data_IF_081048389062
#
_entry.id   IF_081048389062
#
_cell.length_a   1.000
_cell.length_b   1.000
_cell.length_c   1.000
_cell.angle_alpha   90.00
_cell.angle_beta   90.00
_cell.angle_gamma   90.00
#
_symmetry.space_group_name_H-M   'P 1'
#
loop_
_entity.id
_entity.type
_entity.pdbx_description
1 polymer ?
#
# COMPACT_ATOMS: atom_id res chain seq x y z
N UNK A 1 -25.76 -10.00 -31.39
CA UNK A 1 -25.73 -10.18 -29.88
C UNK A 1 -27.11 -9.69 -29.45
N UNK A 2 -27.84 -10.99 -28.67
CA UNK A 2 -28.88 -10.06 -28.11
C UNK A 2 -28.62 -8.89 -27.26
N UNK A 3 -29.86 -8.02 -27.02
CA UNK A 3 -30.02 -6.94 -26.79
C UNK A 3 -30.13 -6.85 -25.10
N UNK A 4 -29.39 -6.42 -24.09
CA UNK A 4 -29.26 -6.38 -22.94
C UNK A 4 -30.86 -5.96 -22.95
N UNK A 5 -31.48 -6.35 -21.77
CA UNK A 5 -32.88 -5.57 -21.31
C UNK A 5 -32.73 -4.16 -20.68
N UNK A 6 -33.60 -3.31 -21.19
CA UNK A 6 -33.35 -1.61 -20.45
C UNK A 6 -34.30 -1.58 -19.84
N UNK A 7 -34.39 -0.31 -19.05
CA UNK A 7 -35.46 0.32 -17.83
C UNK A 7 -36.52 0.63 -18.71
N UNK A 8 -36.97 0.12 -20.11
CA UNK A 8 -38.03 0.59 -20.92
C UNK A 8 -38.81 -0.91 -20.93
N UNK A 9 -38.42 -2.04 -21.05
CA UNK A 9 -38.42 -2.79 -21.15
C UNK A 9 -39.35 -3.95 -20.08
N UNK A 10 -38.45 -3.44 -18.40
CA UNK A 10 -38.84 -3.55 -17.45
C UNK A 10 -40.66 -2.69 -17.07
N UNK A 11 -40.34 -1.60 -17.70
CA UNK A 11 -41.92 -0.67 -17.45
C UNK A 11 -43.04 -1.20 -18.44
N UNK A 12 -42.21 -1.96 -19.44
CA UNK A 12 -43.56 -2.12 -20.30
C UNK A 12 -43.84 -3.29 -19.77
N UNK A 13 -43.08 -4.56 -18.89
CA UNK A 13 -43.79 -5.78 -18.62
C UNK A 13 -44.44 -5.26 -17.51
N UNK A 14 -43.79 -4.79 -16.30
CA UNK A 14 -44.55 -4.65 -15.23
C UNK A 14 -46.05 -3.66 -15.38
N UNK A 15 -46.11 -2.81 -16.80
CA UNK A 15 -47.08 -2.13 -17.00
C UNK A 15 -46.88 -0.70 -15.95
N UNK A 16 -45.96 0.10 -16.29
CA UNK A 16 -45.63 1.74 -15.21
C UNK A 16 -45.15 2.13 -16.39
N UNK A 17 -45.11 3.67 -15.83
CA UNK A 17 -43.87 4.34 -16.19
C UNK A 17 -42.52 4.20 -16.16
N UNK A 18 -41.46 4.76 -17.04
CA UNK A 18 -39.92 4.66 -16.06
C UNK A 18 -39.70 5.22 -15.49
N UNK A 19 -40.56 5.93 -14.84
CA UNK A 19 -39.88 6.29 -13.94
C UNK A 19 -40.37 5.58 -12.20
N UNK A 20 -41.53 5.03 -12.07
CA UNK A 20 -41.87 4.57 -11.52
C UNK A 20 -40.87 2.96 -11.02
N UNK A 21 -40.57 2.71 -12.33
CA UNK A 21 -39.62 1.71 -11.97
C UNK A 21 -38.26 2.58 -11.86
N UNK A 22 -38.17 3.61 -12.01
CA UNK A 22 -36.79 3.81 -11.34
C UNK A 22 -36.43 4.47 -9.89
N UNK A 23 -38.13 4.96 -9.47
CA UNK A 23 -38.67 5.12 -8.04
C UNK A 23 -38.02 3.47 -7.44
N UNK A 24 -38.88 2.46 -7.95
CA UNK A 24 -38.88 0.93 -7.10
C UNK A 24 -36.97 0.97 -7.39
N UNK A 25 -36.00 1.06 -7.95
CA UNK A 25 -34.52 1.04 -8.18
C UNK A 25 -33.99 1.78 -7.01
N UNK A 26 -34.72 2.74 -6.57
CA UNK A 26 -33.71 4.14 -5.56
C UNK A 26 -34.44 4.39 -4.48
N UNK A 27 -36.13 4.23 -4.26
CA UNK A 27 -36.69 4.93 -3.04
C UNK A 27 -37.91 3.76 -3.37
N UNK A 28 -37.41 2.64 -3.07
CA UNK A 28 -38.80 1.69 -2.90
C UNK A 28 -40.17 2.52 -1.63
N UNK A 29 -39.57 2.98 -0.83
CA UNK A 29 -40.67 3.31 0.27
C UNK A 29 -41.59 4.52 -0.25
N UNK A 30 -41.25 5.37 -1.00
CA UNK A 30 -42.40 5.90 -1.74
C UNK A 30 -43.45 5.02 -3.22
N UNK A 31 -43.01 4.04 -3.16
CA UNK A 31 -44.00 3.30 -4.03
C UNK A 31 -44.76 2.20 -3.43
N UNK A 32 -46.11 2.40 -3.96
CA UNK A 32 -47.18 1.36 -3.37
C UNK A 32 -46.77 -0.16 -3.39
N UNK A 33 -46.53 -1.01 -1.95
CA UNK A 33 -46.41 -2.39 -2.06
C UNK A 33 -46.57 -3.08 -3.67
N UNK A 34 -47.98 -3.52 -3.88
CA UNK A 34 -48.79 -4.48 -5.11
C UNK A 34 -47.89 -3.48 -6.28
N UNK A 35 -47.35 -2.05 -6.38
CA UNK A 35 -46.66 -1.47 -7.37
C UNK A 35 -45.15 -1.86 -7.99
N UNK A 36 -44.19 -1.92 -6.37
CA UNK A 36 -43.09 -2.90 -6.19
C UNK A 36 -42.91 -4.14 -6.55
N UNK A 37 -43.54 -5.17 -6.20
CA UNK A 37 -43.88 -5.99 -6.47
C UNK A 37 -44.05 -6.84 -7.99
N UNK A 38 -44.68 -6.22 -8.87
CA UNK A 38 -44.61 -6.52 -9.85
C UNK A 38 -43.77 -5.47 -11.05
N UNK A 39 -43.11 -4.81 -10.31
CA UNK A 39 -41.81 -3.94 -10.96
C UNK A 39 -40.75 -5.29 -10.79
N UNK A 40 -40.73 -5.58 -9.22
CA UNK A 40 -39.80 -6.38 -9.15
C UNK A 40 -39.34 -8.02 -9.64
N UNK A 41 -40.82 -8.59 -10.26
CA UNK A 41 -40.99 -9.55 -10.93
C UNK A 41 -40.54 -9.19 -11.82
N UNK A 42 -40.65 -8.18 -12.47
CA UNK A 42 -40.25 -7.94 -13.85
C UNK A 42 -39.21 -7.62 -14.22
N UNK A 43 -38.19 -7.42 -13.27
CA UNK A 43 -36.70 -7.14 -13.18
C UNK A 43 -36.23 -8.55 -13.00
N UNK A 44 -36.69 -10.07 -12.41
CA UNK A 44 -36.59 -10.73 -12.24
C UNK A 44 -36.55 -11.95 -13.68
N UNK A 45 -38.07 -11.29 -14.38
CA UNK A 45 -38.26 -11.86 -15.34
C UNK A 45 -37.26 -11.62 -16.39
N UNK A 46 -36.99 -10.73 -16.68
CA UNK A 46 -36.13 -10.32 -17.56
C UNK A 46 -34.70 -10.38 -17.26
N UNK A 47 -33.84 -10.61 -15.99
CA UNK A 47 -33.10 -10.73 -15.40
C UNK A 47 -32.17 -9.20 -15.32
N UNK A 48 -33.15 -8.66 -15.47
CA UNK A 48 -32.52 -6.86 -15.39
C UNK A 48 -31.55 -6.56 -14.75
N UNK A 49 -30.29 -6.16 -15.18
CA UNK A 49 -29.83 -4.76 -14.38
C UNK A 49 -29.65 -3.81 -14.84
N UNK A 50 -29.93 -2.48 -13.72
CA UNK A 50 -29.73 -1.31 -13.88
C UNK A 50 -27.60 -1.27 -14.54
N UNK A 51 -27.87 -0.64 -15.77
CA UNK A 51 -26.64 -0.22 -16.62
C UNK A 51 -25.82 0.50 -15.74
N UNK A 52 -24.68 0.49 -14.92
CA UNK A 52 -23.81 1.53 -14.29
C UNK A 52 -23.63 2.50 -15.13
N UNK A 53 -23.50 2.86 -16.19
CA UNK A 53 -23.18 3.70 -17.21
C UNK A 53 -24.74 4.76 -16.89
N UNK A 54 -26.00 3.96 -17.01
CA UNK A 54 -27.08 4.89 -16.33
C UNK A 54 -27.19 5.94 -14.70
N UNK A 55 -26.69 4.90 -14.21
CA UNK A 55 -26.77 5.21 -12.47
C UNK A 55 -25.36 6.18 -12.62
N UNK A 56 -23.86 6.16 -13.05
CA UNK A 56 -22.77 7.20 -13.24
C UNK A 56 -24.00 8.25 -13.61
N UNK A 57 -24.37 8.62 -14.86
CA UNK A 57 -24.70 9.62 -15.54
C UNK A 57 -25.78 10.66 -13.83
N UNK A 58 -26.65 9.84 -13.45
CA UNK A 58 -27.80 9.94 -12.79
C UNK A 58 -27.13 10.57 -11.36
N UNK A 59 -26.13 9.64 -10.90
CA UNK A 59 -25.64 9.94 -9.89
C UNK A 59 -24.01 10.95 -9.46
N UNK A 60 -23.27 10.49 -10.94
CA UNK A 60 -22.04 11.38 -10.72
C UNK A 60 -20.76 10.78 -9.81
N UNK A 61 -21.43 9.45 -9.70
CA UNK A 61 -20.47 8.58 -8.51
C UNK A 61 -20.76 7.37 -9.44
N UNK A 62 -18.95 6.71 -9.61
CA UNK A 62 -18.66 5.61 -10.20
C UNK A 62 -18.30 4.05 -9.57
N UNK A 63 -18.23 4.50 -7.78
CA UNK A 63 -18.55 3.65 -6.85
C UNK A 63 -17.02 2.51 -7.33
N UNK A 64 -15.94 4.05 -7.26
CA UNK A 64 -14.96 3.20 -7.97
C UNK A 64 -13.20 4.34 -7.82
N UNK A 65 -12.17 3.42 -6.83
CA UNK A 65 -11.11 4.17 -6.67
C UNK A 65 -10.18 3.67 -7.50
N UNK A 66 -9.67 4.32 -8.43
CA UNK A 66 -8.37 4.66 -8.65
C UNK A 66 -7.42 4.13 -7.90
N UNK A 67 -6.05 3.77 -8.56
CA UNK A 67 -4.68 3.77 -8.00
C UNK A 67 -3.65 3.12 -9.38
N UNK A 68 -2.52 3.57 -9.12
CA UNK A 68 -1.55 3.25 -10.46
C UNK A 68 -0.90 2.19 -10.25
N UNK A 69 -0.95 1.26 -11.07
CA UNK A 69 -0.32 0.06 -11.32
C UNK A 69 1.44 0.16 -11.13
N UNK A 70 2.53 0.04 -10.40
CA UNK A 70 3.96 0.54 -10.79
C UNK A 70 3.99 -0.62 -12.04
N UNK A 71 5.14 0.53 -12.37
CA UNK A 71 5.77 -0.58 -13.37
C UNK A 71 6.31 -1.57 -13.17
N UNK A 72 7.22 -3.08 -13.45
CA UNK A 72 7.43 -3.86 -12.93
C UNK A 72 9.01 -3.53 -12.72
N UNK A 73 9.03 -3.61 -11.62
CA UNK A 73 10.29 -3.34 -10.87
C UNK A 73 10.70 -4.89 -10.07
N UNK A 74 11.98 -5.06 -9.95
CA UNK A 74 12.35 -6.50 -9.18
C UNK A 74 11.28 -7.21 -8.93
N UNK A 75 11.29 -8.20 -8.93
CA UNK A 75 9.38 -9.25 -9.01
C UNK A 75 9.38 -9.56 -7.19
N UNK A 76 11.08 -9.36 -5.96
CA UNK A 76 11.08 -9.20 -5.14
C UNK A 76 9.94 -8.24 -4.51
N UNK A 77 10.48 -6.75 -4.62
CA UNK A 77 9.34 -5.69 -3.98
C UNK A 77 8.43 -5.30 -4.63
N UNK A 78 7.85 -5.74 -5.81
CA UNK A 78 6.79 -5.65 -6.13
C UNK A 78 5.68 -6.43 -5.73
N UNK A 79 6.33 -7.46 -4.95
CA UNK A 79 5.30 -8.64 -3.87
C UNK A 79 4.40 -7.87 -2.88
N UNK A 80 5.16 -6.54 -2.43
CA UNK A 80 4.65 -5.88 -1.30
C UNK A 80 3.27 -4.84 -1.84
N UNK A 81 3.10 -4.24 -2.86
CA UNK A 81 2.42 -3.79 -3.35
C UNK A 81 1.27 -4.10 -4.36
N UNK A 82 1.72 -5.79 -4.43
CA UNK A 82 0.71 -6.81 -5.28
C UNK A 82 0.02 -7.48 -3.89
N UNK A 83 0.39 -7.63 -2.82
CA UNK A 83 0.23 -7.70 -1.56
C UNK A 83 -1.22 -6.88 -1.02
N UNK A 84 -0.75 -5.71 -0.83
CA UNK A 84 -1.64 -3.99 -0.59
C UNK A 84 -3.04 -4.42 -1.67
N UNK A 85 -2.30 -4.42 -3.15
CA UNK A 85 -3.85 -4.45 -3.69
C UNK A 85 -4.74 -5.37 -3.79
N UNK A 86 -4.46 -6.78 -3.31
CA UNK A 86 -4.98 -7.96 -3.26
C UNK A 86 -6.09 -6.90 -2.16
N UNK A 87 -5.66 -7.00 -0.49
CA UNK A 87 -6.56 -6.56 0.12
C UNK A 87 -7.30 -5.35 0.44
N UNK A 88 -6.36 -4.39 -0.89
CA UNK A 88 -7.34 -3.23 -0.87
C UNK A 88 -8.40 -3.78 -1.84
N UNK A 89 -8.45 -4.59 -2.52
CA UNK A 89 -9.59 -5.04 -3.76
C UNK A 89 -10.70 -5.61 -2.97
N UNK A 90 -10.36 -6.78 -2.30
CA UNK A 90 -11.12 -7.30 -1.49
C UNK A 90 -11.97 -6.64 -0.59
N UNK A 91 -11.23 -5.63 0.48
CA UNK A 91 -12.42 -5.03 1.01
C UNK A 91 -13.08 -3.67 0.31
N UNK A 92 -12.88 -3.52 -0.88
CA UNK A 92 -12.98 -2.27 -1.42
C UNK A 92 -14.65 -3.28 -1.92
N UNK A 93 -14.57 -4.00 -2.51
CA UNK A 93 -15.97 -5.33 -3.16
C UNK A 93 -16.43 -5.32 -1.67
N UNK A 94 -16.17 -5.76 -0.35
CA UNK A 94 -17.03 -5.90 0.91
C UNK A 94 -17.75 -4.63 1.19
N UNK A 95 -17.58 -3.57 0.50
CA UNK A 95 -17.87 -2.13 0.84
C UNK A 95 -18.57 -1.61 -0.21
N UNK A 96 -18.45 -2.44 -1.54
CA UNK A 96 -19.52 -1.98 -2.66
C UNK A 96 -18.77 -1.24 -3.72
N UNK A 97 -17.54 -1.09 -3.30
CA UNK A 97 -16.36 -0.13 -4.22
C UNK A 97 -15.23 -1.34 -5.16
N UNK A 98 -15.20 -0.74 -6.02
CA UNK A 98 -14.47 -1.30 -7.13
C UNK A 98 -12.89 -0.56 -7.41
N UNK A 99 -12.10 -1.26 -7.74
CA UNK A 99 -10.32 -0.82 -7.75
C UNK A 99 -10.47 -1.01 -9.28
N UNK A 100 -10.03 0.18 -9.90
CA UNK A 100 -9.52 0.63 -11.06
C UNK A 100 -7.70 0.59 -11.06
N UNK A 101 -7.04 -0.25 -11.91
CA UNK A 101 -5.75 0.09 -11.94
C UNK A 101 -5.57 1.11 -13.49
N UNK A 102 -4.88 1.80 -13.55
CA UNK A 102 -4.08 2.39 -14.80
C UNK A 102 -2.52 2.33 -14.31
N UNK A 103 -2.41 2.81 -15.37
CA UNK A 103 -0.41 2.98 -16.06
C UNK A 103 -0.47 3.95 -15.87
N UNK A 104 1.15 4.82 -15.27
CA UNK A 104 1.69 5.83 -15.61
C UNK A 104 3.46 5.73 -15.87
N UNK A 105 3.99 6.17 -16.24
CA UNK A 105 5.55 6.53 -16.35
C UNK A 105 6.16 7.07 -15.27
N UNK A 106 5.44 8.50 -14.69
CA UNK A 106 5.53 9.36 -13.62
C UNK A 106 4.60 10.23 -13.38
N UNK A 107 4.88 10.96 -12.49
CA UNK A 107 4.44 11.78 -11.55
C UNK A 107 3.28 12.67 -12.44
N UNK A 108 4.04 13.46 -13.42
CA UNK A 108 3.42 14.52 -14.05
C UNK A 108 2.39 13.65 -15.22
N UNK A 109 2.28 12.33 -15.89
CA UNK A 109 1.77 11.38 -16.70
C UNK A 109 0.79 11.13 -15.81
N UNK A 110 0.91 10.59 -14.64
CA UNK A 110 0.08 10.18 -13.31
C UNK A 110 -1.22 10.84 -13.18
N UNK A 111 -0.93 12.24 -13.14
CA UNK A 111 -1.59 13.12 -12.76
C UNK A 111 -2.63 13.24 -14.13
N UNK A 112 -2.11 13.17 -15.51
CA UNK A 112 -3.02 13.21 -17.00
C UNK A 112 -3.35 12.10 -16.37
N UNK A 113 -3.80 11.15 -15.82
CA UNK A 113 -4.57 9.90 -16.08
C UNK A 113 -5.81 10.36 -15.16
N UNK A 114 -4.98 10.64 -13.79
CA UNK A 114 -6.37 10.87 -12.93
C UNK A 114 -6.92 12.18 -13.61
N UNK A 115 -6.81 13.20 -14.04
CA UNK A 115 -7.48 14.06 -14.48
C UNK A 115 -8.50 14.00 -15.65
N UNK A 116 -8.02 12.61 -16.45
CA UNK A 116 -9.24 12.17 -17.40
C UNK A 116 -9.99 10.93 -16.80
N UNK A 117 -9.52 10.70 -15.70
CA UNK A 117 -10.64 9.30 -14.83
C UNK A 117 -11.28 9.95 -14.22
N UNK A 118 -11.09 11.17 -13.72
CA UNK A 118 -11.89 11.95 -13.13
C UNK A 118 -13.09 12.99 -14.04
N UNK A 119 -12.61 13.34 -14.87
CA UNK A 119 -13.41 14.15 -15.83
C UNK A 119 -14.66 13.22 -16.14
N UNK A 120 -13.55 12.03 -16.56
CA UNK A 120 -14.72 11.17 -17.66
C UNK A 120 -15.80 10.64 -16.41
N UNK A 121 -16.04 10.98 -15.46
CA UNK A 121 -16.31 10.16 -13.73
C UNK A 121 -16.18 8.71 -13.88
N UNK A 122 -15.34 8.26 -13.91
CA UNK A 122 -14.89 6.84 -14.23
C UNK A 122 -14.17 6.62 -13.01
N UNK A 123 -14.18 7.23 -12.07
CA UNK A 123 -13.24 7.39 -10.37
C UNK A 123 -13.67 8.46 -9.82
N UNK A 124 -14.26 7.76 -8.18
CA UNK A 124 -14.58 9.15 -7.52
C UNK A 124 -13.19 9.13 -6.75
N UNK A 125 -12.57 8.51 -6.08
CA UNK A 125 -11.34 8.55 -5.56
C UNK A 125 -10.18 8.30 -5.50
N UNK A 126 -8.66 8.13 -5.56
CA UNK A 126 -7.20 8.21 -5.78
C UNK A 126 -6.92 7.72 -4.09
N UNK A 127 -5.75 6.29 -4.22
CA UNK A 127 -5.43 5.80 -4.01
C UNK A 127 -4.20 5.82 -4.12
N UNK A 128 -2.69 6.73 -3.83
CA UNK A 128 -1.28 7.22 -3.96
C UNK A 128 -1.00 6.24 -3.22
N UNK A 129 0.66 5.72 -4.14
CA UNK A 129 1.55 4.84 -3.43
C UNK A 129 2.94 5.50 -3.75
N UNK A 130 4.17 4.72 -3.52
CA UNK A 130 5.58 5.60 -3.80
C UNK A 130 5.43 6.90 -3.41
N UNK A 131 5.28 7.66 -2.57
CA UNK A 131 5.29 9.06 -2.52
C UNK A 131 6.84 9.35 -1.78
N UNK A 132 6.63 10.54 -2.41
CA UNK A 132 8.21 11.63 -2.53
C UNK A 132 8.19 12.57 -1.45
N UNK A 133 9.09 13.25 -1.58
CA UNK A 133 9.66 14.55 -0.61
C UNK A 133 8.86 15.68 -1.84
N UNK A 134 8.14 16.31 -1.76
CA UNK A 134 7.48 17.33 -2.48
C UNK A 134 6.73 16.89 -3.59
N UNK A 135 5.34 16.14 -3.73
CA UNK A 135 5.01 14.94 -4.48
C UNK A 135 4.46 15.89 -4.87
N UNK A 136 4.43 15.94 -6.20
CA UNK A 136 3.79 17.22 -7.20
C UNK A 136 2.28 16.69 -7.40
N UNK A 137 1.69 15.53 -7.16
CA UNK A 137 0.53 14.56 -7.39
C UNK A 137 -0.07 15.24 -6.40
N UNK A 138 0.21 15.11 -5.12
CA UNK A 138 -0.72 15.32 -3.84
C UNK A 138 -0.79 17.07 -4.04
N UNK A 139 0.26 17.87 -4.00
CA UNK A 139 0.06 19.23 -4.27
C UNK A 139 -1.47 19.51 -5.69
N UNK A 140 -1.17 18.83 -6.74
CA UNK A 140 -2.57 18.40 -7.55
C UNK A 140 -3.58 18.01 -7.23
N UNK A 141 -4.05 16.68 -6.22
CA UNK A 141 -4.91 16.57 -6.24
C UNK A 141 -5.42 17.77 -4.86
N UNK A 142 -4.81 18.19 -4.04
CA UNK A 142 -5.39 18.86 -2.90
C UNK A 142 -5.89 20.17 -3.58
N UNK A 143 -5.04 20.99 -4.56
CA UNK A 143 -5.62 22.23 -5.31
C UNK A 143 -6.46 22.00 -6.17
N UNK A 144 -7.10 20.69 -6.80
CA UNK A 144 -8.08 20.88 -7.72
C UNK A 144 -9.27 19.98 -6.89
N UNK A 145 -9.60 19.48 -5.53
CA UNK A 145 -10.54 18.99 -4.58
C UNK A 145 -10.66 17.78 -4.79
N UNK A 146 -9.35 16.99 -5.63
CA UNK A 146 -10.01 15.39 -5.92
C UNK A 146 -9.82 14.58 -4.16
N UNK A 147 -10.88 13.74 -4.22
CA UNK A 147 -10.58 12.82 -2.55
C UNK A 147 -9.55 11.99 -3.12
N UNK A 148 -8.84 11.72 -2.12
CA UNK A 148 -7.27 10.53 -2.04
C UNK A 148 -6.87 10.08 -0.88
N UNK A 149 -6.02 9.33 -1.02
CA UNK A 149 -5.33 8.95 0.46
C UNK A 149 -4.04 8.35 -0.16
N UNK A 150 -2.88 8.76 0.56
CA UNK A 150 -1.29 8.35 0.49
C UNK A 150 -1.62 7.10 1.23
N UNK A 151 -0.72 5.67 0.55
CA UNK A 151 0.06 4.87 1.36
C UNK A 151 1.46 5.21 1.28
N UNK A 152 1.97 5.63 2.22
CA UNK A 152 3.27 6.67 2.51
C UNK A 152 2.85 8.10 2.65
N UNK A 153 3.59 8.48 4.15
CA UNK A 153 3.70 10.01 4.26
C UNK A 153 3.80 11.07 3.50
N UNK A 154 3.83 12.01 4.02
CA UNK A 154 3.85 13.37 3.46
C UNK A 154 5.64 13.94 3.73
N UNK A 155 6.36 13.13 2.98
CA UNK A 155 7.73 13.37 3.45
C UNK A 155 8.19 14.83 3.15
N UNK A 156 8.80 15.26 3.91
CA UNK A 156 9.30 16.90 3.79
C UNK A 156 8.56 17.89 4.41
N UNK A 157 7.43 17.76 4.80
CA UNK A 157 5.87 18.67 5.19
C UNK A 157 6.75 18.53 6.50
N UNK A 158 6.30 19.66 8.00
CA UNK A 158 6.61 19.94 9.06
C UNK A 158 5.01 19.25 9.50
N UNK A 159 4.20 19.70 8.94
CA UNK A 159 2.72 19.43 9.28
C UNK A 159 2.19 18.65 8.66
N UNK A 160 1.94 17.18 8.76
CA UNK A 160 1.98 15.42 8.62
C UNK A 160 0.63 15.67 8.86
N UNK A 161 -0.36 16.89 9.93
CA UNK A 161 -1.61 16.29 10.36
C UNK A 161 -2.76 17.24 9.26
N UNK A 162 -2.46 18.09 8.28
CA UNK A 162 -2.94 18.28 7.42
C UNK A 162 -4.11 17.71 6.91
N UNK A 163 -5.60 18.20 7.11
CA UNK A 163 -6.49 17.43 6.74
C UNK A 163 -6.47 16.87 5.34
N UNK A 164 -6.44 17.87 4.47
CA UNK A 164 -6.66 17.75 3.20
C UNK A 164 -5.90 16.84 2.78
N UNK A 165 -4.55 16.28 3.29
CA UNK A 165 -3.53 15.05 2.84
C UNK A 165 -3.88 13.77 3.83
N UNK A 166 -4.60 12.98 3.55
CA UNK A 166 -4.92 12.02 4.32
C UNK A 166 -3.42 11.24 3.67
N UNK A 167 -3.57 10.07 4.80
CA UNK A 167 -1.91 8.99 4.69
C UNK A 167 -2.41 8.29 5.45
N UNK A 168 -2.09 6.62 5.04
CA UNK A 168 -1.42 6.10 6.30
C UNK A 168 -0.03 5.50 5.63
N UNK A 169 0.66 5.04 6.22
CA UNK A 169 1.80 4.55 6.21
C UNK A 169 2.31 3.52 7.40
N UNK A 170 3.14 2.56 6.96
CA UNK A 170 4.29 2.24 7.98
C UNK A 170 5.41 2.64 8.84
N UNK A 171 5.70 2.61 10.01
CA UNK A 171 6.31 2.75 10.58
C UNK A 171 8.04 2.36 10.51
N UNK A 172 8.58 2.70 9.35
CA UNK A 172 9.76 1.96 9.16
C UNK A 172 10.87 2.04 10.34
N UNK A 173 11.16 3.37 10.28
CA UNK A 173 11.77 3.54 11.36
C UNK A 173 11.87 2.96 12.51
N UNK A 174 10.55 2.72 12.92
CA UNK A 174 10.46 1.79 14.24
C UNK A 174 10.73 0.18 14.51
N UNK A 175 10.54 -0.01 12.94
CA UNK A 175 10.41 -1.45 12.31
C UNK A 175 12.35 -1.90 12.47
N UNK A 176 12.85 -0.95 11.49
CA UNK A 176 14.44 -1.05 11.53
C UNK A 176 15.33 -0.57 12.87
N UNK A 177 14.40 0.35 13.71
CA UNK A 177 15.16 0.22 15.10
C UNK A 177 14.92 -1.16 16.16
N UNK A 178 13.52 -1.74 16.02
CA UNK A 178 13.62 -2.83 16.95
C UNK A 178 14.48 -3.99 16.10
N UNK A 179 14.57 -4.49 14.70
CA UNK A 179 15.60 -5.16 14.31
C UNK A 179 16.83 -4.94 14.60
N UNK A 180 17.43 -3.48 14.53
CA UNK A 180 19.11 -3.40 14.94
C UNK A 180 19.00 -3.59 16.34
N UNK A 181 18.09 -3.32 17.30
CA UNK A 181 18.16 -3.05 18.78
C UNK A 181 18.01 -4.98 18.66
N UNK A 182 17.52 -5.85 18.19
CA UNK A 182 17.28 -7.48 18.45
C UNK A 182 18.26 -8.06 18.05
N UNK A 183 19.21 -7.49 17.23
CA UNK A 183 20.35 -7.94 17.23
C UNK A 183 21.96 -7.68 18.00
N UNK A 184 21.50 -6.08 18.46
CA UNK A 184 22.17 -5.89 19.27
C UNK A 184 22.35 -6.67 20.94
N UNK A 185 21.07 -6.36 21.20
CA UNK A 185 20.51 -7.63 22.33
C UNK A 185 20.83 -9.22 22.14
N UNK A 186 21.68 -9.81 21.19
CA UNK A 186 22.00 -10.49 20.96
C UNK A 186 23.93 -10.63 21.19
N UNK A 187 24.50 -9.35 21.31
CA UNK A 187 25.76 -9.27 21.55
C UNK A 187 26.49 -8.91 20.18
N UNK A 188 25.77 -8.79 19.19
CA UNK A 188 26.32 -7.68 17.79
C UNK A 188 26.53 -6.53 18.08
N UNK A 189 27.72 -6.05 18.29
CA UNK A 189 27.90 -4.44 18.26
C UNK A 189 28.83 -3.80 16.76
N UNK A 190 28.70 -4.69 15.88
CA UNK A 190 28.96 -4.19 14.78
C UNK A 190 28.06 -4.58 13.70
N UNK A 191 26.76 -3.83 14.03
CA UNK A 191 25.56 -4.60 12.71
C UNK A 191 25.43 -3.13 11.53
N UNK A 192 25.83 -3.83 10.70
CA UNK A 192 25.93 -2.80 9.46
C UNK A 192 24.82 -2.43 8.66
N UNK A 193 24.23 -1.45 7.75
CA UNK A 193 23.00 -1.04 7.05
C UNK A 193 23.34 -1.21 5.60
N UNK A 194 22.31 -1.57 4.77
CA UNK A 194 22.44 -1.62 3.59
C UNK A 194 20.97 -0.90 3.28
N UNK A 195 21.25 0.57 2.42
CA UNK A 195 20.09 0.62 2.40
C UNK A 195 19.38 1.78 1.16
N UNK A 196 19.21 2.21 0.72
CA UNK A 196 18.44 3.65 -0.46
C UNK A 196 19.44 4.38 -0.71
N UNK A 197 19.76 5.36 -1.62
CA UNK A 197 19.70 6.28 -1.91
C UNK A 197 19.30 7.26 -0.93
N UNK A 198 19.34 8.41 -0.39
CA UNK A 198 18.71 9.65 0.29
C UNK A 198 18.04 10.27 -0.47
N UNK A 199 17.18 11.00 0.12
CA UNK A 199 15.52 11.50 -0.82
C UNK A 199 14.55 10.22 -1.41
N UNK A 200 14.76 9.82 -0.92
CA UNK A 200 13.85 8.32 -0.62
C UNK A 200 12.98 8.21 0.59
N UNK A 201 12.13 9.41 1.04
CA UNK A 201 11.29 9.09 1.94
C UNK A 201 11.43 8.17 2.89
N UNK A 202 10.70 7.32 2.49
CA UNK A 202 11.28 5.49 3.47
C UNK A 202 12.21 5.20 3.82
N UNK A 203 13.08 5.13 2.79
CA UNK A 203 14.44 4.78 3.13
C UNK A 203 15.23 5.34 3.90
N UNK A 204 14.95 6.91 3.66
CA UNK A 204 15.54 7.69 4.89
C UNK A 204 15.22 7.86 6.07
N UNK A 205 13.67 7.21 6.72
CA UNK A 205 13.38 7.09 7.87
C UNK A 205 13.62 5.36 8.06
N UNK A 206 13.77 4.96 7.48
CA UNK A 206 14.59 2.88 7.91
C UNK A 206 15.85 3.52 8.11
N UNK A 207 16.58 3.95 7.37
CA UNK A 207 18.15 4.65 7.79
C UNK A 207 18.53 5.48 9.43
N UNK A 208 17.17 6.12 9.38
CA UNK A 208 17.28 6.71 11.02
C UNK A 208 16.92 5.87 11.67
N UNK A 209 16.14 5.24 11.89
CA UNK A 209 15.92 3.74 12.74
C UNK A 209 17.22 3.16 13.15
N UNK A 210 18.41 2.32 12.37
CA UNK A 210 19.04 1.94 12.33
C UNK A 210 20.25 3.03 13.10
N UNK A 211 19.94 4.11 12.77
CA UNK A 211 20.89 5.01 13.49
C UNK A 211 20.78 5.13 15.06
N UNK A 212 19.49 5.62 14.64
CA UNK A 212 18.77 5.46 16.43
C UNK A 212 19.34 3.98 17.48
N UNK A 213 18.72 3.57 17.06
CA UNK A 213 19.34 2.05 17.23
C UNK A 213 21.18 2.03 18.20
N UNK A 214 21.76 2.25 17.23
CA UNK A 214 23.47 2.63 17.18
C UNK A 214 23.92 3.52 17.98
N UNK A 215 22.96 4.37 17.65
CA UNK A 215 23.44 5.78 18.76
C UNK A 215 23.02 5.20 20.11
N UNK A 216 21.86 4.88 20.19
CA UNK A 216 21.52 4.68 21.76
C UNK A 216 22.32 3.57 22.55
N UNK A 217 22.42 2.44 21.76
CA UNK A 217 23.98 1.71 22.49
C UNK A 217 25.09 2.17 22.40
N UNK A 218 25.27 3.67 21.86
CA UNK A 218 26.71 4.68 21.92
C UNK A 218 27.74 3.98 21.55
N UNK A 219 27.58 3.19 19.91
CA UNK A 219 28.24 2.30 18.99
C UNK A 219 28.45 3.71 18.20
N UNK A 220 29.20 3.65 17.18
CA UNK A 220 29.65 4.32 16.01
C UNK A 220 29.25 3.36 14.66
N UNK A 221 28.53 4.71 13.92
CA UNK A 221 27.66 4.38 12.40
C UNK A 221 28.83 4.10 11.70
N UNK A 222 30.14 4.77 11.53
CA UNK A 222 31.13 5.49 10.37
C UNK A 222 31.77 3.91 9.88
N UNK A 223 31.15 4.20 8.62
CA UNK A 223 32.07 2.89 7.86
C UNK A 223 31.06 1.83 7.79
N UNK A 224 29.91 1.58 8.57
CA UNK A 224 28.68 0.68 8.57
C UNK A 224 28.02 0.68 7.96
N UNK A 225 27.66 1.36 6.72
CA UNK A 225 26.22 1.57 6.14
C UNK A 225 27.12 2.13 4.35
N UNK A 226 25.92 1.52 3.97
CA UNK A 226 26.23 1.69 2.72
C UNK A 226 24.64 2.09 1.67
N UNK A 227 24.46 2.60 0.29
CA UNK A 227 23.37 3.38 -0.06
C UNK A 227 22.96 2.24 -1.50
N UNK A 228 22.30 2.30 -2.09
CA UNK A 228 22.16 1.14 -3.54
C UNK A 228 20.48 1.15 -4.16
N UNK A 229 20.53 1.40 -5.47
CA UNK A 229 19.15 1.12 -5.98
C UNK A 229 18.93 -0.17 -5.58
N UNK A 230 17.32 -0.14 -5.20
CA UNK A 230 17.04 -1.82 -5.03
C UNK A 230 17.02 -2.53 -5.92
N UNK A 231 18.03 -3.74 -5.90
CA UNK A 231 18.03 -4.69 -6.60
C UNK A 231 19.45 -5.27 -5.93
N UNK A 232 19.18 -7.14 -5.82
CA UNK A 232 19.55 -7.85 -5.50
C UNK A 232 20.93 -7.97 -6.17
N UNK A 233 21.85 -7.85 -7.19
CA UNK A 233 22.93 -7.28 -8.15
C UNK A 233 23.42 -6.56 -7.24
N UNK A 234 22.78 -5.13 -7.27
CA UNK A 234 23.29 -3.95 -6.08
C UNK A 234 23.60 -4.27 -4.94
N UNK A 235 22.81 -5.13 -4.36
CA UNK A 235 22.87 -5.27 -2.79
C UNK A 235 24.03 -6.43 -2.53
N UNK A 236 23.99 -7.55 -3.62
CA UNK A 236 25.04 -8.09 -3.54
C UNK A 236 27.04 -6.93 -3.64
N UNK A 237 26.67 -6.57 -4.40
CA UNK A 237 27.98 -5.64 -4.38
C UNK A 237 28.19 -5.08 -2.84
N UNK A 238 27.27 -4.24 -2.83
CA UNK A 238 27.45 -3.11 -2.03
C UNK A 238 27.48 -4.05 -0.11
N UNK A 239 26.87 -5.14 -0.07
CA UNK A 239 27.22 -6.07 1.55
C UNK A 239 28.46 -6.55 1.44
N UNK A 240 28.91 -7.16 -0.01
CA UNK A 240 30.51 -7.51 -0.35
C UNK A 240 31.23 -6.44 0.36
N UNK A 241 31.04 -5.26 -0.69
CA UNK A 241 31.95 -4.05 -0.29
C UNK A 241 32.27 -3.86 1.70
N UNK A 242 31.12 -4.24 2.52
CA UNK A 242 31.01 -3.48 4.06
C UNK A 242 31.32 -4.93 4.18
N UNK A 243 31.79 -6.60 3.97
CA UNK A 243 32.09 -7.76 4.41
C UNK A 243 33.70 -7.74 4.41
N UNK A 244 33.90 -6.92 3.06
CA UNK A 244 35.44 -7.51 2.97
C UNK A 244 36.24 -6.91 3.73
N UNK A 245 35.89 -5.50 4.47
CA UNK A 245 36.46 -5.20 5.65
C UNK A 245 36.78 -5.67 7.43
N UNK A 246 35.83 -6.74 7.01
CA UNK A 246 35.52 -7.23 8.50
C UNK A 246 35.04 -6.64 9.17
N UNK A 247 34.52 -5.53 9.08
CA UNK A 247 34.08 -4.42 9.94
C UNK A 247 32.36 -4.83 10.08
N UNK A 248 31.73 -5.74 9.88
CA UNK A 248 30.68 -5.64 10.63
C UNK A 248 30.16 -7.30 10.40
N UNK A 249 29.66 -7.40 11.35
CA UNK A 249 28.75 -9.17 12.34
C UNK A 249 27.58 -9.18 11.73
N UNK A 250 26.49 -8.56 11.64
CA UNK A 250 25.66 -8.56 10.95
C UNK A 250 24.66 -7.60 10.14
N UNK A 251 23.81 -7.83 9.42
CA UNK A 251 23.26 -6.82 8.25
C UNK A 251 21.52 -6.63 8.54
N UNK A 252 21.36 -5.10 8.64
CA UNK A 252 19.79 -4.76 8.57
C UNK A 252 19.81 -4.14 6.88
N UNK A 253 18.78 -4.62 6.42
CA UNK A 253 18.18 -3.91 5.00
C UNK A 253 17.65 -3.42 4.59
N UNK A 254 17.54 -2.44 3.93
CA UNK A 254 16.06 -1.43 3.44
C UNK A 254 14.90 -2.50 3.04
N UNK A 255 15.49 -3.56 2.51
CA UNK A 255 14.39 -4.37 1.91
C UNK A 255 14.99 -5.93 1.94
N UNK A 256 13.99 -6.67 1.50
CA UNK A 256 14.19 -7.62 1.37
C UNK A 256 15.04 -8.47 -0.06
N UNK A 257 14.75 -7.39 -1.21
CA UNK A 257 15.50 -7.54 -2.80
C UNK A 257 16.91 -7.60 -1.85
N UNK A 258 17.46 -6.50 -1.30
CA UNK A 258 18.70 -5.95 -0.58
C UNK A 258 19.18 -7.04 0.72
N UNK A 259 18.78 -7.42 0.91
CA UNK A 259 18.71 -8.79 2.17
C UNK A 259 19.36 -10.19 1.57
N UNK A 260 18.29 -10.19 0.25
CA UNK A 260 18.64 -11.27 -0.62
C UNK A 260 20.20 -11.29 -1.32
N UNK A 261 20.43 -9.87 -1.54
CA UNK A 261 21.58 -9.94 -2.33
C UNK A 261 23.00 -10.01 -1.24
N UNK A 262 22.44 -9.24 -0.11
CA UNK A 262 23.61 -9.53 1.27
C UNK A 262 23.89 -10.93 1.80
N UNK A 263 22.64 -11.55 1.60
CA UNK A 263 22.84 -13.30 1.54
C UNK A 263 23.68 -14.21 0.90
N UNK A 264 23.57 -13.64 -0.41
CA UNK A 264 24.61 -13.56 -1.59
C UNK A 264 26.07 -13.42 -1.14
N UNK A 265 26.30 -11.97 -0.95
CA UNK A 265 28.14 -11.20 -0.66
C UNK A 265 28.17 -12.31 0.52
N UNK A 266 27.22 -12.23 1.77
CA UNK A 266 27.77 -13.71 3.00
C UNK A 266 28.22 -15.03 2.57
N UNK A 267 27.50 -15.37 2.02
CA UNK A 267 27.62 -16.82 1.39
C UNK A 267 28.82 -17.44 0.44
N UNK A 268 29.26 -16.10 -0.31
CA UNK A 268 30.42 -16.28 -0.94
C UNK A 268 31.50 -16.44 -0.62
N UNK A 269 31.64 -15.36 0.57
CA UNK A 269 33.17 -14.68 1.84
C UNK A 269 32.63 -16.10 2.85
N UNK A 270 31.78 -16.98 2.78
CA UNK A 270 32.19 -18.01 3.73
C UNK A 270 31.34 -17.70 5.17
N UNK A 271 30.58 -16.61 4.94
CA UNK A 271 29.83 -16.12 6.42
C UNK A 271 28.31 -16.50 5.90
N UNK A 272 27.60 -17.80 5.56
CA UNK A 272 26.78 -18.38 5.78
C UNK A 272 25.68 -18.37 7.04
N UNK A 273 26.48 -18.59 8.49
CA UNK A 273 25.93 -18.22 9.39
C UNK A 273 25.71 -16.68 9.73
N UNK A 274 26.17 -15.63 9.18
CA UNK A 274 25.81 -14.08 9.42
C UNK A 274 24.48 -13.65 9.53
N UNK A 275 23.92 -13.11 10.66
CA UNK A 275 22.74 -12.56 10.76
C UNK A 275 22.34 -11.50 9.63
N UNK A 276 21.43 -11.56 9.55
CA UNK A 276 21.06 -10.40 8.43
C UNK A 276 19.20 -10.74 8.26
N UNK A 277 19.07 -9.39 8.42
CA UNK A 277 17.50 -9.07 8.65
C UNK A 277 17.03 -8.09 6.95
N UNK A 278 15.78 -8.34 6.81
CA UNK A 278 15.33 -7.46 5.76
C UNK A 278 14.23 -6.81 5.97
N UNK A 279 13.35 -5.87 5.44
CA UNK A 279 12.04 -5.51 5.14
C UNK A 279 10.99 -6.30 4.08
N UNK A 280 9.62 -5.96 4.49
CA UNK A 280 9.03 -6.05 3.81
C UNK A 280 8.00 -7.82 3.91
N UNK A 281 9.12 -9.05 4.42
CA UNK A 281 8.65 -10.06 4.89
C UNK A 281 7.72 -10.26 3.86
N UNK A 282 8.56 -10.44 2.48
CA UNK A 282 8.10 -11.07 1.24
C UNK A 282 8.10 -12.61 1.49
N UNK A 283 7.41 -13.46 0.49
CA UNK A 283 7.31 -14.82 -0.43
C UNK A 283 9.35 -15.23 -0.42
N UNK A 284 10.02 -14.41 -0.93
CA UNK A 284 11.28 -15.36 -1.62
C UNK A 284 11.94 -15.03 0.30
N UNK A 285 11.28 -13.75 1.07
CA UNK A 285 12.60 -14.02 2.23
C UNK A 285 12.15 -15.33 3.53
N UNK A 286 10.70 -15.65 3.12
CA UNK A 286 10.24 -16.46 4.05
C UNK A 286 11.38 -17.78 2.66
N UNK A 287 11.07 -18.24 1.98
CA UNK A 287 11.28 -19.04 1.04
C UNK A 287 13.09 -19.67 1.40
N UNK A 288 13.58 -18.34 1.78
CA UNK A 288 15.29 -18.91 2.26
C UNK A 288 15.70 -18.62 3.56
N UNK A 289 14.41 -17.98 4.61
CA UNK A 289 15.03 -18.11 5.68
C UNK A 289 15.51 -17.13 6.34
N UNK A 290 15.54 -15.58 5.34
CA UNK A 290 15.69 -14.72 6.31
C UNK A 290 15.07 -13.97 6.87
N UNK A 291 15.33 -13.69 8.34
CA UNK A 291 14.26 -12.58 9.02
C UNK A 291 14.13 -11.51 8.47
N UNK A 292 12.71 -11.03 8.51
CA UNK A 292 12.18 -9.57 7.69
C UNK A 292 11.10 -8.92 8.64
N UNK A 293 11.31 -7.93 8.31
CA UNK A 293 10.35 -6.98 8.95
C UNK A 293 8.98 -6.55 8.42
N UNK A 294 7.91 -7.34 8.66
CA UNK A 294 6.81 -7.19 8.04
C UNK A 294 6.25 -6.53 8.07
N UNK A 295 5.00 -6.01 7.19
CA UNK A 295 4.66 -4.41 7.04
C UNK A 295 2.78 -5.66 6.90
N UNK A 296 1.85 -4.70 7.88
CA UNK A 296 0.75 -4.94 8.06
C UNK A 296 -0.22 -4.72 6.59
N UNK A 297 0.01 -4.67 6.07
CA UNK A 297 -0.59 -4.72 4.29
C UNK A 297 -2.56 -4.35 4.55
N UNK A 298 -2.67 -5.98 4.56
CA UNK A 298 -4.48 -6.18 5.09
C UNK A 298 -4.95 -5.09 6.04
N UNK A 299 -4.25 -4.20 7.37
CA UNK A 299 -4.20 -3.58 8.22
C UNK A 299 -4.26 -1.56 7.62
N UNK A 300 -3.20 -1.71 6.60
CA UNK A 300 -3.11 -0.53 5.46
C UNK A 300 -4.25 -0.24 5.10
N UNK A 301 -4.71 -1.70 3.88
CA UNK A 301 -5.74 -1.45 3.13
C UNK A 301 -7.01 -0.99 3.60
N UNK A 302 -7.20 -1.90 5.32
CA UNK A 302 -7.89 -1.30 5.75
C UNK A 302 -8.11 0.56 6.13
N UNK A 303 -7.46 1.07 6.43
CA UNK A 303 -7.02 2.23 6.84
C UNK A 303 -7.03 3.53 5.77
N UNK A 304 -6.41 2.89 4.76
CA UNK A 304 -6.91 3.79 3.61
C UNK A 304 -8.22 3.49 3.38
N UNK A 305 -9.52 2.71 2.94
CA UNK A 305 -10.44 2.53 3.05
C UNK A 305 -11.08 3.18 3.98
N UNK A 306 -11.08 3.43 5.67
CA UNK A 306 -11.70 3.99 6.40
C UNK A 306 -11.57 5.33 5.90
N UNK A 307 -10.09 6.20 5.94
CA UNK A 307 -9.77 6.92 5.79
C UNK A 307 -10.89 7.70 4.33
N UNK A 308 -10.60 6.81 3.40
CA UNK A 308 -11.21 7.36 1.90
C UNK A 308 -12.47 7.14 2.15
N UNK A 309 -13.44 6.98 2.78
CA UNK A 309 -14.78 6.23 2.93
C UNK A 309 -15.37 7.08 4.07
N UNK A 310 -16.78 7.61 4.05
CA UNK A 310 -17.48 7.77 5.10
C UNK A 310 -17.52 6.62 6.47
N UNK A 311 -17.93 6.87 7.29
CA UNK A 311 -18.62 6.11 8.56
C UNK A 311 -19.26 5.04 7.66
N UNK A 312 -20.09 4.87 7.05
CA UNK A 312 -20.83 3.75 5.79
C UNK A 312 -20.77 2.94 5.37
N UNK A 313 -18.86 3.15 5.13
CA UNK A 313 -18.46 2.82 4.54
C UNK A 313 -18.14 2.27 2.66
N UNK A 314 -19.28 3.40 2.08
CA UNK A 314 -19.37 3.09 0.89
C UNK A 314 -19.84 4.58 -0.06
N UNK A 315 -19.06 5.56 0.57
CA UNK A 315 -19.19 6.73 0.14
C UNK A 315 -17.93 7.67 0.31
N UNK A 316 -17.68 8.35 -0.66
CA UNK A 316 -16.42 8.76 -0.73
C UNK A 316 -16.56 10.25 -0.02
N UNK A 317 -15.63 10.19 0.72
CA UNK A 317 -15.08 11.60 1.85
C UNK A 317 -14.85 12.46 0.84
N UNK A 318 -15.70 14.12 1.04
CA UNK A 318 -15.31 14.98 0.26
C UNK A 318 -13.49 15.00 0.67
N UNK A 319 -12.59 16.07 -0.05
CA UNK A 319 -11.38 16.36 -0.03
C UNK A 319 -11.37 17.27 1.19
N UNK A 320 -11.68 17.78 1.65
CA UNK A 320 -12.14 18.82 2.71
C UNK A 320 -12.74 18.65 3.29
N UNK A 321 -12.63 17.27 4.13
CA UNK A 321 -13.89 16.99 5.77
C UNK A 321 -13.08 17.54 6.34
N UNK A 322 -14.05 18.15 7.51
CA UNK A 322 -13.46 18.62 8.39
C UNK A 322 -14.50 17.47 9.90
N UNK A 323 -13.37 16.56 9.96
CA UNK A 323 -13.68 15.69 10.54
C UNK A 323 -12.89 15.91 11.30
N UNK A 324 -13.09 15.70 13.33
CA UNK A 324 -12.14 16.35 14.62
C UNK A 324 -11.75 14.99 14.18
N UNK A 325 -11.44 13.57 13.66
CA UNK A 325 -10.84 12.32 13.79
C UNK A 325 -9.07 12.77 12.84
N UNK A 326 -8.44 11.97 13.28
CA UNK A 326 -6.91 12.26 12.33
C UNK A 326 -6.95 12.02 11.24
N UNK A 327 -6.26 12.57 10.21
CA UNK A 327 -6.70 12.54 8.75
C UNK A 327 -5.44 11.62 8.61
N UNK A 328 -4.72 10.91 9.83
CA UNK A 328 -3.60 9.69 9.26
C UNK A 328 -3.87 8.60 10.42
N UNK A 329 -2.73 7.81 9.51
CA UNK A 329 -2.53 6.57 10.89
C UNK A 329 -1.18 5.73 10.18
N UNK A 330 -0.41 5.77 11.11
CA UNK A 330 1.09 5.42 11.59
C UNK A 330 0.82 3.73 12.12
N UNK A 331 0.86 3.24 11.18
CA UNK A 331 1.22 1.56 11.32
C UNK A 331 2.34 0.42 11.93
N UNK A 332 2.49 0.19 13.27
CA UNK A 332 3.38 -0.62 13.94
C UNK A 332 3.82 -1.94 12.92
N UNK A 333 4.99 -1.78 12.34
CA UNK A 333 5.79 -3.08 11.53
C UNK A 333 5.55 -4.45 12.65
N UNK A 334 6.31 -5.57 12.43
CA UNK A 334 6.74 -6.66 13.58
C UNK A 334 7.41 -6.84 12.75
N UNK A 335 8.85 -7.54 13.69
CA UNK A 335 9.73 -8.01 13.53
C UNK A 335 9.58 -9.56 13.37
N UNK A 336 9.96 -10.38 12.11
CA UNK A 336 9.68 -11.82 11.94
C UNK A 336 11.13 -11.95 11.97
N UNK A 337 11.25 -13.22 12.60
CA UNK A 337 12.64 -13.81 12.94
C UNK A 337 12.86 -15.18 12.78
N UNK A 338 13.71 -15.72 11.77
CA UNK A 338 14.08 -16.61 11.31
C UNK A 338 15.27 -17.22 11.60
N UNK A 339 15.92 -17.88 10.71
CA UNK A 339 17.54 -18.74 11.50
C UNK A 339 18.52 -17.17 11.07
N UNK A 340 18.31 -16.44 9.99
CA UNK A 340 19.67 -15.90 9.50
C UNK A 340 19.58 -14.81 10.65
N UNK A 341 18.67 -14.70 11.65
CA UNK A 341 19.12 -13.74 12.69
C UNK A 341 18.45 -14.12 14.20
N UNK A 342 18.58 -15.11 14.27
CA UNK A 342 18.51 -15.71 15.40
C UNK A 342 20.04 -17.04 15.84
N UNK A 343 20.80 -16.31 16.51
CA UNK A 343 21.95 -17.42 16.75
C UNK A 343 21.51 -18.67 17.70
N UNK A 344 20.75 -18.38 18.37
CA UNK A 344 20.13 -19.59 19.26
C UNK A 344 19.20 -20.93 18.87
N UNK A 345 18.51 -20.69 17.97
CA UNK A 345 17.80 -21.28 16.58
C UNK A 345 19.06 -22.61 15.95
N UNK A 346 20.55 -21.80 15.56
CA UNK A 346 21.18 -22.62 15.05
C UNK A 346 22.54 -24.08 15.93
N UNK A 347 22.23 -23.51 17.26
CA UNK A 347 22.93 -24.16 18.10
C UNK A 347 22.12 -25.33 18.52
N UNK A 348 20.61 -25.61 18.10
CA UNK A 348 19.42 -26.63 18.38
C UNK A 348 19.83 -27.75 17.64
N UNK A 349 20.59 -27.94 16.06
CA UNK A 349 20.66 -28.77 14.96
C UNK A 349 21.93 -29.22 14.96
N UNK A 350 23.15 -28.78 16.15
CA UNK A 350 24.02 -29.48 15.70
C UNK A 350 24.41 -30.49 16.79
N UNK A 351 23.34 -31.30 17.68
CA UNK A 351 23.37 -32.15 18.87
C UNK A 351 22.80 -33.30 17.77
#
# INVERSE_FOLDING_TARGET
MAQLPTVEDVARVAQVSRQTVSNVLNSPSIVKDATRERVEAAIAQLRYRPHASARRLRTRKSSTIGIRLEPERNGISGSVLDTFLHALTEQADSRQMRVLLFTANDPLHEIDQIRRLRDGADVDAFVLTSTSYEDPRVAWLTQNEVPFVTFGRPWGHDDMSDPRHRWVDVDGRAGVREATENLLAQGITRVGYVGWPSGSGAGDDRHKGWVDAISAARLSTTGLSTSVVDGVSQGTEAARELLAGNTVDALVCASDTLALGARIAAASLGKDAMPIIGFDDTPVALAIGISSIQQPLAAVATAVLELLLGPTGNEVLPARAANEEPSYRLLAPRLVERRSSNLALDRTIGT
#
